data_IF_103494033346
#
_entry.id   IF_103494033346
#
_cell.length_a   1.000
_cell.length_b   1.000
_cell.length_c   1.000
_cell.angle_alpha   90.00
_cell.angle_beta   90.00
_cell.angle_gamma   90.00
#
_symmetry.space_group_name_H-M   'P 1'
#
loop_
_entity.id
_entity.type
_entity.pdbx_description
1 polymer ?
#
# COMPACT_ATOMS: atom_id res chain seq x y z
N UNK A 1 -38.60 47.16 -13.59
CA UNK A 1 -38.24 45.78 -13.42
C UNK A 1 -36.95 45.82 -13.48
N UNK A 2 -36.84 45.00 -11.77
CA UNK A 2 -35.46 44.25 -11.39
C UNK A 2 -34.98 43.75 -11.83
N UNK A 3 -33.27 43.77 -12.41
CA UNK A 3 -32.42 43.09 -12.56
C UNK A 3 -32.12 41.89 -10.88
N UNK A 4 -32.72 40.90 -11.27
CA UNK A 4 -31.82 40.00 -9.68
C UNK A 4 -30.34 39.29 -9.97
N UNK A 5 -29.46 40.32 -9.51
CA UNK A 5 -28.00 39.54 -9.08
C UNK A 5 -27.99 38.05 -8.74
N UNK A 6 -27.28 36.87 -9.05
CA UNK A 6 -27.39 35.57 -8.26
C UNK A 6 -25.95 35.50 -8.14
N UNK A 7 -25.28 35.47 -7.18
CA UNK A 7 -24.18 35.36 -6.50
C UNK A 7 -23.55 34.00 -6.94
N UNK A 8 -22.70 33.66 -7.57
CA UNK A 8 -22.10 32.52 -8.26
C UNK A 8 -20.90 32.19 -7.28
N UNK A 9 -21.67 31.15 -6.40
CA UNK A 9 -20.84 29.87 -5.70
C UNK A 9 -19.79 29.06 -5.95
N UNK A 10 -18.69 29.46 -6.25
CA UNK A 10 -17.44 28.98 -6.66
C UNK A 10 -17.73 28.01 -5.59
N UNK A 11 -17.77 26.83 -5.74
CA UNK A 11 -17.70 25.26 -5.40
C UNK A 11 -16.14 25.29 -5.38
N UNK A 12 -14.85 25.52 -4.55
CA UNK A 12 -13.76 25.03 -4.80
C UNK A 12 -13.57 23.82 -4.59
N UNK A 13 -13.68 22.99 -5.27
CA UNK A 13 -13.32 21.20 -5.21
C UNK A 13 -12.07 21.27 -4.84
N UNK A 14 -11.72 20.21 -3.23
CA UNK A 14 -10.01 19.93 -3.06
C UNK A 14 -9.68 19.45 -4.19
N UNK A 15 -8.68 19.63 -4.92
CA UNK A 15 -7.82 19.24 -5.92
C UNK A 15 -7.00 18.10 -5.07
N UNK A 16 -7.45 17.14 -5.08
CA UNK A 16 -6.28 16.01 -4.52
C UNK A 16 -5.49 15.71 -5.18
N UNK A 17 -4.19 16.31 -4.53
CA UNK A 17 -3.32 15.98 -5.49
C UNK A 17 -2.73 14.28 -5.47
N UNK A 18 -3.19 13.94 -6.24
CA UNK A 18 -3.12 12.48 -6.78
C UNK A 18 -1.70 12.37 -7.55
N UNK A 19 -0.81 12.99 -7.18
CA UNK A 19 0.71 12.54 -7.83
C UNK A 19 1.17 11.34 -6.69
N UNK A 20 1.09 9.87 -7.14
CA UNK A 20 1.95 8.94 -6.82
C UNK A 20 3.66 9.61 -6.46
N UNK A 21 4.10 9.67 -4.98
CA UNK A 21 5.32 9.68 -4.18
C UNK A 21 6.23 8.55 -4.40
N UNK A 22 5.51 7.28 -4.09
CA UNK A 22 6.04 5.83 -3.66
C UNK A 22 5.48 5.12 -4.61
N UNK A 23 6.27 4.27 -5.28
CA UNK A 23 5.51 3.24 -5.83
C UNK A 23 5.72 2.29 -5.79
N UNK A 24 5.63 1.05 -5.53
CA UNK A 24 6.62 -0.27 -4.70
C UNK A 24 5.65 -1.37 -5.71
N UNK A 25 6.32 -1.92 -6.45
CA UNK A 25 6.13 -3.50 -7.26
C UNK A 25 6.32 -4.66 -6.84
N UNK A 26 5.29 -5.45 -6.86
CA UNK A 26 5.46 -7.23 -6.63
C UNK A 26 5.06 -8.01 -7.60
N UNK A 27 5.51 -9.13 -7.60
CA UNK A 27 5.03 -10.71 -8.46
C UNK A 27 4.50 -11.62 -7.47
N UNK A 28 3.42 -11.61 -8.06
CA UNK A 28 2.64 -12.94 -7.88
C UNK A 28 2.24 -14.12 -8.49
N UNK A 29 3.58 -14.15 -9.14
CA UNK A 29 3.49 -15.27 -10.48
C UNK A 29 3.05 -14.72 -11.82
N UNK A 30 1.74 -14.95 -11.48
CA UNK A 30 0.51 -14.57 -12.83
C UNK A 30 0.33 -13.15 -12.88
N UNK A 31 0.36 -12.86 -12.14
CA UNK A 31 0.14 -10.92 -11.75
C UNK A 31 1.16 -10.30 -11.33
N UNK A 32 1.27 -8.79 -11.34
CA UNK A 32 1.73 -7.66 -10.80
C UNK A 32 1.13 -7.03 -9.89
N UNK A 33 1.60 -6.61 -9.06
CA UNK A 33 1.02 -5.64 -8.03
C UNK A 33 2.00 -4.51 -8.38
N UNK A 34 0.95 -3.23 -8.43
CA UNK A 34 1.42 -2.00 -7.85
C UNK A 34 1.09 -1.61 -6.71
N UNK A 35 1.59 -0.89 -5.80
CA UNK A 35 0.83 0.15 -4.98
C UNK A 35 1.83 1.48 -4.90
N UNK A 36 0.41 2.34 -4.89
CA UNK A 36 0.70 4.14 -5.33
C UNK A 36 0.48 4.58 -4.15
N UNK A 37 1.14 5.32 -3.12
CA UNK A 37 1.35 6.25 -2.42
C UNK A 37 1.22 7.34 -3.08
N UNK A 38 0.24 7.77 -2.65
CA UNK A 38 -0.39 9.41 -3.52
C UNK A 38 0.09 10.85 -2.35
N UNK A 39 0.68 11.73 -2.70
CA UNK A 39 0.71 12.60 -1.62
C UNK A 39 -0.16 13.31 -0.82
N UNK A 40 -1.27 12.96 -0.51
CA UNK A 40 -2.43 13.47 -0.66
C UNK A 40 -2.70 12.47 0.42
N UNK A 41 -2.31 11.16 0.67
CA UNK A 41 -2.27 10.12 1.39
C UNK A 41 -1.30 10.13 2.31
N UNK A 42 -0.23 10.45 2.32
CA UNK A 42 0.99 10.94 3.04
C UNK A 42 1.00 11.95 3.55
N UNK A 43 -0.01 13.12 3.46
CA UNK A 43 0.13 14.75 4.02
C UNK A 43 -1.49 14.11 5.30
N UNK A 44 -2.38 13.26 4.87
CA UNK A 44 -3.13 12.99 5.99
C UNK A 44 -2.66 11.79 7.10
N UNK A 45 -1.70 10.89 7.11
CA UNK A 45 -1.05 10.27 7.75
C UNK A 45 -0.14 11.40 8.73
N UNK A 46 -0.27 10.01 10.54
CA UNK A 46 0.08 10.93 11.18
C UNK A 46 1.78 10.99 11.16
N UNK A 47 2.30 12.24 11.29
CA UNK A 47 3.63 12.34 11.37
C UNK A 47 4.62 11.50 12.77
N UNK A 48 5.34 10.57 12.52
CA UNK A 48 6.20 9.97 13.53
C UNK A 48 7.77 10.45 13.38
N UNK A 49 7.54 11.89 14.65
CA UNK A 49 8.95 12.08 14.54
C UNK A 49 9.74 11.88 15.57
N UNK A 50 11.27 11.94 15.74
CA UNK A 50 12.43 11.68 15.90
C UNK A 50 12.16 11.30 17.75
N UNK A 51 11.54 12.06 17.93
CA UNK A 51 11.42 12.32 19.68
C UNK A 51 10.47 11.74 20.34
N UNK A 52 9.65 10.80 19.39
CA UNK A 52 8.22 9.98 19.63
C UNK A 52 9.23 8.03 19.95
N UNK A 53 9.31 7.55 21.17
CA UNK A 53 9.59 6.22 21.06
C UNK A 53 9.25 5.10 20.62
N UNK A 54 7.74 5.39 19.87
CA UNK A 54 6.89 4.23 18.96
C UNK A 54 5.98 5.08 18.16
N UNK A 55 6.08 4.55 17.02
CA UNK A 55 5.18 4.90 15.87
C UNK A 55 3.90 4.81 16.33
N UNK A 56 3.06 6.21 15.69
CA UNK A 56 1.24 6.20 15.88
C UNK A 56 0.75 4.84 15.13
N UNK A 57 0.84 4.17 14.57
CA UNK A 57 0.93 2.26 14.21
C UNK A 57 1.73 1.32 14.85
N UNK A 58 0.96 0.92 15.54
CA UNK A 58 2.18 -0.36 16.43
C UNK A 58 1.93 -1.49 14.87
N UNK A 59 3.45 -2.22 15.24
CA UNK A 59 3.68 -3.35 14.14
C UNK A 59 2.56 -4.56 14.01
N UNK A 60 2.01 -4.98 15.28
CA UNK A 60 1.31 -5.96 15.49
C UNK A 60 0.09 -5.59 14.46
N UNK A 61 -0.58 -3.95 14.62
CA UNK A 61 -1.93 -3.74 14.38
C UNK A 61 -1.60 -3.93 12.74
N UNK A 62 -0.48 -3.32 11.99
CA UNK A 62 -0.37 -2.91 10.79
C UNK A 62 -0.26 -4.20 9.91
N UNK A 63 0.23 -5.79 11.03
CA UNK A 63 0.73 -7.00 10.59
C UNK A 63 -0.95 -7.52 10.52
N UNK A 64 -1.79 -7.29 10.74
CA UNK A 64 -3.14 -7.53 11.01
C UNK A 64 -4.17 -7.38 9.61
N UNK A 65 -3.67 -5.75 9.37
CA UNK A 65 -3.93 -5.29 8.28
C UNK A 65 -3.87 -5.14 6.69
N UNK A 66 -2.13 -6.03 6.82
CA UNK A 66 -1.72 -6.45 5.76
C UNK A 66 -2.16 -7.52 5.74
N UNK A 67 -2.17 -8.64 6.53
CA UNK A 67 -2.70 -9.85 6.06
C UNK A 67 -4.08 -10.33 5.75
N UNK A 68 -5.25 -9.42 6.16
CA UNK A 68 -6.43 -9.11 5.79
C UNK A 68 -6.49 -9.01 4.14
N UNK A 69 -5.57 -7.67 3.84
CA UNK A 69 -5.14 -7.54 2.33
C UNK A 69 -4.92 -8.48 1.24
N UNK A 70 -3.60 -9.33 1.98
CA UNK A 70 -3.16 -10.32 1.54
C UNK A 70 -4.12 -11.64 0.98
N UNK A 71 -5.17 -11.80 1.90
CA UNK A 71 -6.17 -12.68 2.14
C UNK A 71 -7.23 -12.44 0.75
N UNK A 72 -7.56 -11.25 0.36
CA UNK A 72 -8.27 -10.56 -0.54
C UNK A 72 -7.37 -10.38 -2.14
N UNK A 73 -5.85 -10.53 -1.85
CA UNK A 73 -5.39 -10.55 -3.32
C UNK A 73 -5.15 -11.91 -3.90
N UNK A 74 -4.37 -12.57 -2.69
CA UNK A 74 -3.72 -13.55 -3.44
C UNK A 74 -4.13 -14.87 -2.09
N UNK A 75 -4.61 -16.36 -3.40
CA UNK A 75 -5.06 -17.59 -2.51
C UNK A 75 -3.29 -18.64 -2.13
N UNK A 76 -4.07 -19.12 -1.42
CA UNK A 76 -2.91 -20.38 -0.83
C UNK A 76 -3.27 -21.49 -2.16
N UNK A 77 -2.36 -21.49 -3.46
CA UNK A 77 -2.90 -22.67 -4.18
C UNK A 77 -2.22 -24.14 -3.86
N UNK A 78 -2.72 -25.05 -4.00
CA UNK A 78 -1.95 -26.51 -3.56
C UNK A 78 -0.46 -26.32 -3.50
N UNK A 79 0.02 -27.14 -2.77
CA UNK A 79 1.55 -27.35 -2.34
C UNK A 79 2.30 -26.03 -2.02
N UNK A 80 1.50 -25.20 -1.61
CA UNK A 80 2.55 -23.77 -0.95
C UNK A 80 1.66 -22.66 0.12
N UNK A 81 2.25 -22.13 0.81
CA UNK A 81 1.26 -21.15 1.04
C UNK A 81 2.11 -19.38 1.37
N UNK A 82 1.89 -18.32 1.31
CA UNK A 82 1.65 -16.55 1.51
C UNK A 82 2.52 -16.95 2.90
N UNK A 83 3.77 -16.69 3.28
CA UNK A 83 4.34 -16.03 4.33
C UNK A 83 5.05 -14.80 4.72
N UNK A 84 4.63 -14.25 5.53
CA UNK A 84 5.27 -12.63 5.80
C UNK A 84 6.73 -12.78 6.11
N UNK A 85 7.25 -12.45 5.90
CA UNK A 85 9.22 -12.44 6.08
C UNK A 85 9.29 -11.62 6.02
N UNK A 86 8.55 -10.34 6.21
CA UNK A 86 9.73 -9.11 6.95
C UNK A 86 8.56 -7.98 7.25
N UNK A 87 8.16 -7.02 8.71
CA UNK A 87 7.71 -5.89 8.41
C UNK A 87 8.60 -4.79 8.88
N UNK A 88 8.59 -3.89 7.93
CA UNK A 88 9.73 -2.93 8.22
C UNK A 88 8.94 -1.26 8.00
N UNK A 89 9.36 -0.30 8.51
CA UNK A 89 8.65 0.92 8.71
C UNK A 89 9.89 2.03 7.60
N UNK A 90 9.14 2.25 6.33
CA UNK A 90 9.86 3.17 5.93
C UNK A 90 9.61 4.09 5.79
N UNK A 91 10.48 5.47 5.68
CA UNK A 91 10.12 6.64 5.25
C UNK A 91 9.94 7.06 3.80
N UNK A 92 8.98 7.72 3.96
CA UNK A 92 8.43 8.52 2.53
C UNK A 92 9.02 9.69 2.47
N UNK A 93 9.20 10.61 3.46
CA UNK A 93 9.89 11.89 3.65
C UNK A 93 9.55 12.22 4.99
N UNK A 94 10.72 12.95 5.48
CA UNK A 94 10.45 13.84 6.93
C UNK A 94 9.72 13.49 7.62
N UNK A 95 9.60 12.77 8.64
CA UNK A 95 8.90 12.23 10.01
C UNK A 95 7.56 11.40 9.33
N UNK A 96 7.43 11.26 7.70
CA UNK A 96 6.08 10.23 7.22
C UNK A 96 6.66 9.01 6.95
N UNK A 97 6.27 8.09 7.60
CA UNK A 97 6.86 7.10 7.77
C UNK A 97 5.37 5.79 7.12
N UNK A 98 5.88 4.73 6.50
CA UNK A 98 4.74 3.71 6.73
C UNK A 98 5.29 2.67 7.16
N UNK A 99 4.72 1.47 7.39
CA UNK A 99 5.15 -0.07 7.19
C UNK A 99 4.48 -1.05 6.14
N UNK A 100 5.46 -1.06 5.48
CA UNK A 100 6.05 -2.32 3.92
C UNK A 100 5.89 -3.57 5.31
N UNK A 101 4.75 -4.60 4.31
CA UNK A 101 4.63 -5.95 5.09
C UNK A 101 5.29 -6.38 3.64
N UNK A 102 6.29 -7.14 3.36
CA UNK A 102 6.83 -8.45 2.35
C UNK A 102 6.34 -9.78 2.83
N UNK A 103 5.66 -10.36 1.96
CA UNK A 103 5.23 -11.71 2.07
C UNK A 103 5.99 -12.22 0.87
N UNK A 104 6.10 -13.93 0.84
CA UNK A 104 6.81 -14.44 0.18
C UNK A 104 5.85 -15.77 0.28
N UNK A 105 5.63 -16.84 -1.69
CA UNK A 105 5.09 -17.88 -1.62
C UNK A 105 6.52 -18.35 -1.13
N UNK A 106 6.24 -19.69 -0.19
CA UNK A 106 6.66 -20.48 -0.04
C UNK A 106 5.73 -21.98 -0.13
N UNK A 107 6.70 -22.79 -1.54
CA UNK A 107 6.32 -24.04 -1.38
C UNK A 107 7.72 -24.71 -1.28
N UNK A 108 7.38 -26.32 -0.76
CA UNK A 108 8.22 -27.53 -1.27
C UNK A 108 9.08 -27.46 -2.49
N UNK A 109 9.95 -27.75 -2.30
CA UNK A 109 10.83 -27.70 -4.09
C UNK A 109 12.19 -26.85 -4.22
N UNK A 110 12.87 -26.80 -4.91
CA UNK A 110 13.65 -25.74 -5.84
C UNK A 110 13.15 -24.89 -6.44
N UNK A 111 13.21 -23.26 -6.18
CA UNK A 111 12.39 -22.54 -7.59
C UNK A 111 13.76 -22.60 -8.21
N UNK A 112 13.61 -23.13 -9.77
CA UNK A 112 14.74 -23.12 -10.64
C UNK A 112 14.37 -21.67 -11.45
N UNK A 113 13.74 -20.68 -11.41
CA UNK A 113 13.32 -19.67 -12.65
C UNK A 113 13.40 -18.11 -12.10
N UNK A 114 12.50 -17.46 -12.31
CA UNK A 114 12.74 -15.74 -11.98
C UNK A 114 12.06 -15.52 -10.79
N UNK A 115 13.16 -16.38 -9.52
CA UNK A 115 12.83 -15.62 -8.08
C UNK A 115 11.69 -16.43 -7.64
N UNK A 116 11.55 -15.93 -5.98
CA UNK A 116 10.00 -16.50 -5.23
C UNK A 116 8.75 -15.71 -5.87
N UNK A 117 7.43 -15.70 -6.02
CA UNK A 117 6.60 -14.79 -6.07
C UNK A 117 6.32 -14.11 -4.43
N UNK A 118 6.44 -13.13 -5.03
CA UNK A 118 6.45 -11.78 -3.98
C UNK A 118 5.37 -11.19 -3.52
N UNK A 119 4.89 -10.38 -2.39
CA UNK A 119 3.72 -9.13 -2.59
C UNK A 119 4.20 -8.27 -1.57
N UNK A 120 4.19 -7.31 -1.70
CA UNK A 120 4.37 -6.18 -1.17
C UNK A 120 3.26 -5.27 -0.46
N UNK A 121 3.04 -4.83 0.85
CA UNK A 121 1.78 -4.02 1.31
C UNK A 121 1.96 -3.15 1.64
N UNK A 122 1.57 -2.21 1.70
CA UNK A 122 1.58 -0.88 2.34
C UNK A 122 0.34 -0.52 3.46
N UNK A 123 0.39 -0.23 4.58
CA UNK A 123 -0.02 0.10 5.81
C UNK A 123 0.42 1.36 6.38
N UNK A 124 -0.32 2.50 6.07
CA UNK A 124 -0.12 4.30 6.72
C UNK A 124 -0.08 4.04 8.06
N UNK A 125 0.26 5.22 8.79
CA UNK A 125 0.55 5.59 10.02
C UNK A 125 -0.92 5.94 10.86
N UNK A 126 -1.93 5.68 10.00
CA UNK A 126 -3.45 6.38 10.14
C UNK A 126 -4.13 4.81 10.58
N UNK A 127 -3.69 3.75 9.98
CA UNK A 127 -4.45 2.62 10.19
C UNK A 127 -5.04 2.32 8.45
N UNK A 128 -4.34 3.31 7.63
CA UNK A 128 -4.91 3.27 5.85
C UNK A 128 -4.31 1.89 5.27
N UNK A 129 -4.98 0.76 4.70
CA UNK A 129 -3.84 0.04 3.92
C UNK A 129 -4.53 0.38 2.65
N UNK A 130 -3.15 0.88 1.46
CA UNK A 130 -3.34 1.02 0.47
C UNK A 130 -3.55 -0.05 -0.64
N UNK A 131 -4.35 -0.03 -1.27
CA UNK A 131 -5.50 -1.04 -2.28
C UNK A 131 -3.95 -1.15 -3.75
N UNK A 132 -3.16 -2.33 -3.69
CA UNK A 132 -2.41 -2.64 -4.84
C UNK A 132 -3.43 -2.42 -6.11
N UNK A 133 -2.48 -1.96 -6.82
CA UNK A 133 -3.37 -2.66 -8.56
C UNK A 133 -3.15 -3.41 -8.70
N UNK A 134 -3.72 -4.61 -9.13
CA UNK A 134 -3.48 -5.71 -10.05
C UNK A 134 -3.55 -5.91 -11.39
N UNK A 135 -2.46 -6.01 -12.08
CA UNK A 135 -1.86 -6.26 -13.43
C UNK A 135 -1.75 -7.67 -14.25
N UNK A 136 -2.12 -8.45 -14.87
CA UNK A 136 -2.02 -9.80 -15.30
C UNK A 136 -1.33 -9.14 -16.30
N UNK A 137 -0.33 -10.78 -16.16
CA UNK A 137 0.38 -10.81 -17.67
C UNK A 137 -0.10 -11.14 -18.67
N UNK A 138 -0.10 -10.30 -19.75
CA UNK A 138 -0.83 -10.37 -21.18
C UNK A 138 0.20 -11.87 -21.86
N UNK A 139 -0.35 -13.05 -21.64
CA UNK A 139 -0.08 -14.26 -22.41
C UNK A 139 0.09 -14.07 -23.80
N UNK A 140 1.47 -14.10 -24.62
CA UNK A 140 1.72 -13.93 -25.75
C UNK A 140 1.61 -15.67 -26.41
#
# INVERSE_FOLDING_TARGET
MPLACFPILILLAPTLDTAVQVTIRSDAGDKYYSVGITKAALDKAPIWKDDADTPPLSARKAMKLAAAMKDKLVRNPDGGHWELVSMSLVEARAGQWFWQANYEWLKDGVFTGAGRPHLRLVVLMDGTVIEPEAIEYKRR
#
